data_IF_182082466981
#
_entry.id   IF_182082466981
#
_cell.length_a   1.000
_cell.length_b   1.000
_cell.length_c   1.000
_cell.angle_alpha   90.00
_cell.angle_beta   90.00
_cell.angle_gamma   90.00
#
_symmetry.space_group_name_H-M   'P 1'
#
loop_
_entity.id
_entity.type
_entity.pdbx_description
1 polymer ?
#
# COMPACT_ATOMS: atom_id res chain seq x y z
N UNK A 1 12.31 -28.21 -24.36
CA UNK A 1 13.24 -27.40 -23.14
C UNK A 1 13.03 -25.77 -22.20
N UNK A 2 11.55 -25.05 -23.22
CA UNK A 2 10.88 -24.49 -21.98
C UNK A 2 9.77 -24.63 -21.14
N UNK A 3 8.99 -25.89 -21.45
CA UNK A 3 8.12 -26.58 -19.98
C UNK A 3 9.08 -27.10 -19.02
N UNK A 4 10.30 -27.64 -19.21
CA UNK A 4 10.54 -28.03 -17.97
C UNK A 4 11.67 -27.09 -17.12
N UNK A 5 11.79 -25.91 -17.78
CA UNK A 5 12.26 -24.79 -17.04
C UNK A 5 10.98 -23.75 -16.63
N UNK A 6 9.69 -24.13 -16.58
CA UNK A 6 8.49 -23.25 -16.30
C UNK A 6 8.16 -24.24 -15.29
N UNK A 7 8.36 -25.34 -15.41
CA UNK A 7 7.76 -26.02 -14.39
C UNK A 7 8.84 -25.94 -12.92
N UNK A 8 10.23 -26.18 -13.51
CA UNK A 8 11.36 -25.85 -12.44
C UNK A 8 10.94 -24.23 -11.89
N UNK A 9 10.66 -23.26 -12.19
CA UNK A 9 10.53 -21.90 -11.71
C UNK A 9 8.95 -21.65 -10.91
N UNK A 10 8.13 -22.26 -11.96
CA UNK A 10 6.76 -22.28 -10.68
C UNK A 10 7.17 -23.43 -9.46
N UNK A 11 7.33 -24.58 -9.47
CA UNK A 11 7.83 -25.12 -8.51
C UNK A 11 8.55 -24.63 -7.56
N UNK A 12 9.46 -24.28 -7.52
CA UNK A 12 10.62 -23.00 -6.67
C UNK A 12 9.73 -22.11 -6.22
N UNK A 13 9.16 -21.11 -6.93
CA UNK A 13 7.92 -20.18 -6.34
C UNK A 13 6.91 -20.51 -5.27
N UNK A 14 6.00 -21.89 -6.00
CA UNK A 14 5.49 -22.29 -4.78
C UNK A 14 5.77 -22.57 -3.40
N UNK A 15 6.99 -23.56 -3.70
CA UNK A 15 7.46 -24.17 -2.47
C UNK A 15 8.21 -22.93 -1.71
N UNK A 16 8.89 -21.60 -2.19
CA UNK A 16 9.49 -20.46 -1.67
C UNK A 16 8.21 -19.92 -0.90
N UNK A 17 7.10 -19.76 -1.39
CA UNK A 17 6.00 -18.90 -0.69
C UNK A 17 5.41 -19.98 0.48
N UNK A 18 5.29 -21.36 0.29
CA UNK A 18 4.90 -22.12 1.49
C UNK A 18 5.89 -22.10 2.52
N UNK A 19 7.59 -22.25 2.19
CA UNK A 19 8.31 -22.23 3.29
C UNK A 19 8.28 -20.60 3.66
N UNK A 20 8.51 -19.70 3.29
CA UNK A 20 8.44 -18.09 3.65
C UNK A 20 6.76 -18.42 4.80
N UNK A 21 5.81 -18.40 4.25
CA UNK A 21 4.53 -18.71 5.27
C UNK A 21 5.09 -19.51 6.53
N UNK A 22 5.24 -20.72 6.38
CA UNK A 22 5.55 -21.66 7.19
C UNK A 22 6.87 -20.99 8.51
N UNK A 23 7.85 -20.55 7.87
CA UNK A 23 8.99 -20.29 8.97
C UNK A 23 8.52 -18.98 9.49
N UNK A 24 7.70 -17.90 9.12
CA UNK A 24 7.19 -17.02 9.88
C UNK A 24 5.81 -17.17 10.11
N UNK A 25 5.19 -17.93 10.29
CA UNK A 25 4.51 -18.41 11.64
C UNK A 25 4.83 -19.16 12.43
N UNK A 26 5.46 -20.51 11.93
CA UNK A 26 6.03 -21.16 13.00
C UNK A 26 6.90 -20.31 13.86
N UNK A 27 7.81 -19.38 13.51
CA UNK A 27 8.72 -18.22 14.77
C UNK A 27 7.73 -17.19 15.57
N UNK A 28 6.31 -17.24 14.47
CA UNK A 28 5.50 -16.36 15.84
C UNK A 28 4.86 -17.11 16.35
N UNK A 29 4.34 -18.05 16.19
CA UNK A 29 3.94 -19.25 17.50
C UNK A 29 5.04 -19.31 18.35
N UNK A 30 6.74 -19.44 17.91
CA UNK A 30 6.94 -19.96 19.14
C UNK A 30 7.35 -18.72 20.52
N UNK A 31 7.25 -17.55 19.32
CA UNK A 31 7.64 -16.30 20.54
C UNK A 31 6.50 -16.12 21.05
N UNK A 32 5.10 -16.29 20.86
CA UNK A 32 3.91 -16.16 21.45
C UNK A 32 3.66 -17.16 22.69
N UNK A 33 4.46 -18.27 22.20
CA UNK A 33 4.41 -19.38 23.38
C UNK A 33 5.23 -19.02 24.70
N UNK A 34 6.55 -18.45 24.13
CA UNK A 34 7.27 -17.97 25.02
C UNK A 34 7.17 -16.88 26.13
N UNK A 35 6.23 -15.93 25.12
CA UNK A 35 5.90 -14.19 25.88
C UNK A 35 4.79 -14.55 26.35
N UNK A 36 3.76 -15.62 26.19
CA UNK A 36 2.37 -15.80 27.11
C UNK A 36 1.57 -15.64 26.24
N UNK A 37 1.40 -14.84 24.97
CA UNK A 37 0.35 -13.97 24.81
C UNK A 37 -0.40 -14.66 23.48
N UNK A 38 -0.85 -15.81 23.72
CA UNK A 38 -1.78 -16.91 23.67
C UNK A 38 -2.27 -16.61 22.16
N UNK A 39 -1.58 -15.68 21.30
CA UNK A 39 -1.56 -16.09 19.93
C UNK A 39 -2.57 -16.00 19.18
N UNK A 40 -2.53 -15.62 17.83
CA UNK A 40 -3.92 -15.58 16.99
C UNK A 40 -4.83 -16.66 16.96
N UNK A 41 -3.56 -18.37 17.19
CA UNK A 41 -4.09 -19.12 16.85
C UNK A 41 -4.83 -20.17 17.33
N UNK A 42 -6.22 -20.47 17.61
CA UNK A 42 -6.98 -21.03 18.64
C UNK A 42 -5.91 -22.24 19.32
N UNK A 43 -5.59 -22.86 18.77
CA UNK A 43 -4.16 -24.22 19.57
C UNK A 43 -3.04 -24.23 19.34
N UNK A 44 -2.14 -23.90 19.80
CA UNK A 44 -0.70 -23.63 19.63
C UNK A 44 0.19 -25.15 19.15
N UNK A 45 -0.50 -25.76 19.14
CA UNK A 45 0.10 -27.46 18.79
C UNK A 45 -0.42 -27.61 17.24
N UNK A 46 -1.79 -26.96 16.88
CA UNK A 46 -2.45 -26.93 15.55
C UNK A 46 -1.74 -26.06 14.70
N UNK A 47 -1.39 -24.76 15.71
CA UNK A 47 -0.11 -24.56 14.79
C UNK A 47 1.05 -24.62 13.83
N UNK A 48 2.02 -25.18 15.19
CA UNK A 48 3.02 -25.98 14.91
C UNK A 48 2.75 -26.79 14.02
N UNK A 49 1.54 -27.95 13.99
CA UNK A 49 1.41 -28.82 12.84
C UNK A 49 0.98 -28.21 11.76
N UNK A 50 0.44 -27.19 11.65
CA UNK A 50 0.47 -26.61 9.90
C UNK A 50 1.33 -25.85 9.59
N UNK A 51 1.82 -25.39 10.29
CA UNK A 51 3.20 -24.42 9.79
C UNK A 51 4.42 -25.23 9.73
N UNK A 52 4.87 -26.31 10.48
CA UNK A 52 5.31 -27.48 10.57
C UNK A 52 5.24 -27.95 9.36
N UNK A 53 4.20 -28.40 9.34
CA UNK A 53 4.03 -28.85 7.57
C UNK A 53 4.09 -28.55 6.76
N UNK A 54 4.01 -26.80 6.32
CA UNK A 54 4.28 -26.18 5.43
C UNK A 54 6.07 -26.32 5.39
N UNK A 55 6.77 -26.09 6.18
CA UNK A 55 8.16 -25.56 6.51
C UNK A 55 8.57 -26.97 5.74
N UNK A 56 8.76 -27.97 6.82
CA UNK A 56 8.85 -29.43 6.28
C UNK A 56 8.89 -30.04 5.00
N UNK A 57 7.53 -29.43 3.77
CA UNK A 57 7.23 -30.05 2.29
C UNK A 57 8.38 -28.67 1.48
N UNK A 58 7.97 -27.48 2.22
CA UNK A 58 8.39 -26.48 1.58
C UNK A 58 9.84 -26.39 0.90
N UNK A 59 10.23 -26.34 2.52
CA UNK A 59 12.45 -26.34 2.46
C UNK A 59 12.68 -27.54 1.72
N UNK A 60 12.87 -29.04 1.24
CA UNK A 60 13.58 -29.48 1.07
C UNK A 60 12.79 -28.92 -0.86
N UNK A 61 11.58 -28.78 -1.10
CA UNK A 61 10.90 -28.95 -2.68
C UNK A 61 12.14 -27.48 -3.21
N UNK A 62 12.03 -26.44 -2.27
CA UNK A 62 12.56 -25.08 -2.50
C UNK A 62 13.60 -25.06 -2.96
N UNK A 63 15.20 -26.01 -1.82
CA UNK A 63 16.42 -26.05 -1.76
C UNK A 63 16.80 -26.92 -3.14
N UNK A 64 15.77 -28.16 -3.56
CA UNK A 64 16.34 -28.89 -4.82
C UNK A 64 16.11 -27.98 -6.18
N UNK A 65 14.69 -27.64 -5.96
CA UNK A 65 14.17 -26.97 -7.43
C UNK A 65 15.36 -25.55 -7.81
N UNK A 66 15.59 -24.55 -6.50
CA UNK A 66 16.09 -23.95 -6.68
C UNK A 66 17.88 -23.97 -6.90
N UNK A 67 18.30 -25.05 -6.19
CA UNK A 67 19.58 -25.48 -6.18
C UNK A 67 19.65 -26.19 -7.55
N UNK A 68 18.51 -26.77 -8.20
CA UNK A 68 19.08 -27.25 -9.27
C UNK A 68 18.83 -26.06 -10.57
N UNK A 69 18.40 -25.04 -10.62
CA UNK A 69 17.81 -23.78 -11.19
C UNK A 69 19.60 -23.28 -11.05
N UNK A 70 20.06 -22.65 -10.11
CA UNK A 70 21.40 -22.10 -9.50
C UNK A 70 22.20 -22.95 -10.03
N UNK A 71 22.56 -24.53 -10.34
CA UNK A 71 23.29 -25.26 -11.11
C UNK A 71 23.43 -24.89 -12.17
N UNK A 72 22.34 -24.74 -13.02
CA UNK A 72 22.04 -24.69 -14.22
C UNK A 72 22.77 -23.33 -14.85
N UNK A 73 21.89 -22.52 -14.19
CA UNK A 73 23.04 -21.19 -14.16
C UNK A 73 24.23 -20.76 -13.93
N UNK A 74 24.83 -21.42 -13.38
CA UNK A 74 25.99 -21.29 -13.30
C UNK A 74 26.87 -21.78 -13.83
N UNK A 75 26.49 -22.82 -14.79
CA UNK A 75 27.03 -24.01 -16.02
C UNK A 75 26.78 -23.50 -17.17
N UNK A 76 25.56 -22.57 -17.23
CA UNK A 76 25.19 -22.02 -18.68
C UNK A 76 24.65 -20.64 -18.12
N UNK A 77 25.60 -19.61 -19.38
CA UNK A 77 25.02 -18.09 -19.79
C UNK A 77 23.48 -18.14 -20.23
N UNK A 78 23.12 -18.84 -20.97
CA UNK A 78 21.81 -18.97 -21.72
C UNK A 78 20.93 -18.84 -20.77
N UNK A 79 20.76 -19.65 -19.67
CA UNK A 79 20.29 -20.19 -18.09
C UNK A 79 20.14 -18.70 -17.53
N UNK A 80 21.30 -17.76 -17.15
CA UNK A 80 21.30 -16.48 -16.64
C UNK A 80 20.39 -15.52 -17.37
N UNK A 81 20.44 -15.66 -18.93
CA UNK A 81 19.80 -14.60 -19.77
C UNK A 81 18.56 -14.89 -20.26
N UNK A 82 17.97 -16.22 -19.65
CA UNK A 82 16.70 -16.66 -19.32
C UNK A 82 15.58 -15.97 -18.99
N UNK A 83 14.41 -15.28 -20.14
CA UNK A 83 13.18 -14.41 -19.68
C UNK A 83 13.01 -15.20 -18.61
N UNK A 84 12.46 -16.23 -18.18
CA UNK A 84 10.98 -17.26 -17.35
C UNK A 84 12.40 -17.09 -15.72
N UNK A 85 13.87 -17.27 -16.09
CA UNK A 85 14.90 -16.91 -14.70
C UNK A 85 14.14 -15.58 -13.82
N UNK A 86 14.51 -14.76 -15.23
CA UNK A 86 14.31 -13.04 -14.30
C UNK A 86 13.15 -13.26 -14.04
N UNK A 87 11.78 -13.56 -14.74
CA UNK A 87 10.23 -13.40 -14.43
C UNK A 87 10.69 -13.97 -13.03
N UNK A 88 10.85 -15.15 -12.78
CA UNK A 88 10.42 -16.01 -11.61
C UNK A 88 11.02 -15.30 -10.45
N UNK A 89 12.82 -14.22 -10.84
CA UNK A 89 13.60 -13.60 -9.26
C UNK A 89 12.77 -12.30 -9.42
N UNK A 90 12.16 -11.61 -9.92
CA UNK A 90 11.52 -9.92 -10.09
C UNK A 90 10.21 -10.41 -9.64
N UNK A 91 9.51 -11.51 -9.60
CA UNK A 91 7.78 -11.59 -9.32
C UNK A 91 8.04 -12.48 -7.73
N UNK A 92 9.21 -13.09 -7.61
CA UNK A 92 9.44 -13.32 -6.09
C UNK A 92 9.92 -12.16 -5.00
N UNK A 93 10.88 -11.52 -5.55
CA UNK A 93 11.12 -9.82 -4.86
C UNK A 93 9.97 -8.87 -5.06
N UNK A 94 9.71 -8.89 -6.00
CA UNK A 94 8.46 -8.24 -5.64
C UNK A 94 6.86 -8.81 -4.03
N UNK A 95 6.61 -9.83 -4.68
CA UNK A 95 6.12 -10.70 -3.57
C UNK A 95 6.60 -10.50 -2.65
N UNK A 96 7.86 -10.67 -1.95
CA UNK A 96 8.23 -10.59 -0.84
C UNK A 96 8.53 -9.26 -0.31
N UNK A 97 8.95 -8.35 -1.20
CA UNK A 97 9.01 -6.70 -0.93
C UNK A 97 7.54 -6.54 -0.50
N UNK A 98 6.73 -6.38 -1.12
CA UNK A 98 5.70 -5.70 -0.54
C UNK A 98 5.08 -6.65 0.84
N UNK A 99 5.24 -8.01 1.05
CA UNK A 99 4.98 -8.44 2.13
C UNK A 99 5.82 -8.20 3.60
N UNK A 100 7.39 -7.29 3.00
CA UNK A 100 8.09 -7.15 4.10
C UNK A 100 7.93 -5.67 4.28
N UNK A 101 7.02 -5.00 3.07
CA UNK A 101 6.54 -3.63 3.35
C UNK A 101 5.50 -3.49 4.45
N UNK A 102 4.40 -4.37 4.54
CA UNK A 102 3.48 -4.36 5.42
C UNK A 102 3.53 -5.03 6.81
N UNK A 103 4.91 -6.01 7.07
CA UNK A 103 5.00 -6.33 8.26
C UNK A 103 6.10 -5.16 8.96
N UNK A 104 7.23 -4.50 8.31
CA UNK A 104 7.79 -3.23 8.36
C UNK A 104 7.27 -2.67 8.63
N UNK A 105 6.08 -2.22 8.43
CA UNK A 105 4.85 -0.91 8.69
C UNK A 105 4.21 -1.40 10.04
N UNK A 106 3.89 -2.44 10.30
CA UNK A 106 3.34 -2.92 11.83
C UNK A 106 4.23 -2.89 12.66
N UNK A 107 5.41 -2.99 12.07
CA UNK A 107 6.62 -2.83 13.36
C UNK A 107 7.03 -1.73 14.05
N UNK A 108 7.25 -0.83 13.25
CA UNK A 108 7.14 0.77 13.28
C UNK A 108 5.72 1.05 14.27
N UNK A 109 4.73 0.54 13.56
CA UNK A 109 3.42 0.97 14.15
C UNK A 109 3.11 1.09 15.83
N UNK A 110 3.28 -0.51 15.57
CA UNK A 110 3.30 -1.21 17.55
C UNK A 110 4.74 -0.44 18.29
N UNK A 111 5.45 0.01 17.58
CA UNK A 111 6.86 0.42 17.87
C UNK A 111 5.86 2.13 18.75
N UNK A 112 6.12 2.82 17.93
CA UNK A 112 5.30 4.22 18.06
C UNK A 112 4.33 3.56 18.99
N UNK A 113 3.09 3.00 18.56
CA UNK A 113 2.42 3.22 20.04
C UNK A 113 2.70 2.44 21.27
N UNK A 114 3.43 2.01 21.80
CA UNK A 114 4.61 1.39 22.62
C UNK A 114 5.04 2.65 23.00
N UNK A 115 5.66 3.29 22.40
CA UNK A 115 5.95 4.40 22.94
C UNK A 115 5.28 5.60 23.80
N UNK A 116 3.89 5.80 22.64
CA UNK A 116 2.97 6.06 22.94
C UNK A 116 2.03 5.81 23.99
N UNK A 117 2.24 4.94 24.86
CA UNK A 117 1.78 4.70 26.21
C UNK A 117 0.12 3.96 26.14
N UNK A 118 0.72 2.56 24.63
CA UNK A 118 -0.76 2.15 24.37
C UNK A 118 -0.22 0.72 25.17
N UNK A 119 -1.52 -0.26 25.22
CA UNK A 119 -1.58 -1.26 26.39
C UNK A 119 -0.51 -2.33 25.42
N UNK A 120 -0.14 -3.55 26.17
CA UNK A 120 1.22 -4.46 25.35
C UNK A 120 0.73 -4.50 24.44
N UNK A 121 1.91 -4.26 23.83
CA UNK A 121 2.32 -4.13 21.93
C UNK A 121 3.14 -5.37 21.85
N UNK A 122 4.19 -6.15 22.95
CA UNK A 122 5.29 -6.89 23.02
C UNK A 122 5.48 -8.36 21.37
N UNK A 123 3.73 -8.82 21.41
CA UNK A 123 3.76 -9.75 21.02
C UNK A 123 4.02 -9.25 19.73
N UNK A 124 2.75 -8.31 18.74
CA UNK A 124 2.84 -7.21 17.61
C UNK A 124 4.35 -7.18 17.18
N UNK A 125 5.03 -6.53 17.86
CA UNK A 125 6.56 -6.06 17.89
C UNK A 125 7.39 -7.55 17.64
N UNK A 126 7.18 -8.34 18.29
CA UNK A 126 8.44 -9.37 18.38
C UNK A 126 7.77 -10.64 17.23
N UNK A 127 6.53 -10.68 16.73
CA UNK A 127 6.19 -11.38 15.83
C UNK A 127 6.37 -10.18 14.53
N UNK A 128 5.80 -9.41 13.91
CA UNK A 128 6.17 -8.46 13.00
C UNK A 128 7.96 -8.58 13.00
N UNK A 129 8.79 -8.39 13.80
CA UNK A 129 10.41 -8.60 14.00
C UNK A 129 10.72 -9.62 13.01
N UNK A 130 9.95 -10.48 13.88
CA UNK A 130 10.46 -12.06 13.06
C UNK A 130 10.50 -12.52 11.94
N UNK A 131 8.88 -12.35 11.00
CA UNK A 131 8.67 -12.06 10.12
C UNK A 131 9.07 -10.94 8.72
N UNK A 132 9.71 -9.70 9.31
CA UNK A 132 10.63 -9.53 8.79
C UNK A 132 11.67 -9.58 8.38
N UNK A 133 12.47 -10.12 9.65
CA UNK A 133 13.96 -10.51 9.34
C UNK A 133 14.11 -11.83 8.49
N UNK A 134 12.56 -12.82 8.36
CA UNK A 134 12.67 -13.75 7.29
C UNK A 134 12.76 -13.39 5.98
N UNK A 135 11.48 -12.59 6.00
CA UNK A 135 11.70 -11.73 4.40
C UNK A 135 12.40 -10.89 4.32
N UNK A 136 13.28 -9.53 4.75
CA UNK A 136 14.28 -9.49 4.54
C UNK A 136 15.59 -10.43 3.53
N UNK A 137 15.94 -11.31 4.69
CA UNK A 137 16.77 -11.70 4.45
C UNK A 137 16.47 -12.79 3.10
N UNK A 138 15.38 -13.56 2.82
CA UNK A 138 15.01 -14.24 1.12
C UNK A 138 15.37 -13.19 0.39
N UNK A 139 14.71 -11.60 0.95
CA UNK A 139 14.61 -11.10 -0.33
C UNK A 139 16.43 -10.46 -0.88
N UNK A 140 16.52 -10.28 0.70
CA UNK A 140 18.19 -9.74 -0.10
C UNK A 140 19.17 -10.95 -0.66
N UNK A 141 18.49 -12.28 -0.34
CA UNK A 141 19.32 -13.53 -1.43
C UNK A 141 19.10 -13.00 -2.56
N UNK A 142 17.95 -13.30 -2.81
CA UNK A 142 17.12 -12.95 -4.37
C UNK A 142 17.83 -11.82 -5.54
N UNK A 143 18.08 -10.77 -4.17
CA UNK A 143 18.07 -9.15 -4.61
C UNK A 143 19.66 -9.00 -5.63
N UNK A 144 20.65 -10.05 -4.35
CA UNK A 144 21.97 -10.62 -4.74
C UNK A 144 21.83 -11.21 -5.74
N UNK A 145 21.11 -12.32 -5.50
CA UNK A 145 21.10 -13.22 -7.50
C UNK A 145 20.99 -12.75 -8.68
N UNK A 146 19.82 -12.05 -8.68
CA UNK A 146 19.26 -10.79 -9.85
C UNK A 146 20.69 -10.03 -9.88
N UNK A 147 21.13 -9.17 -9.00
CA UNK A 147 22.32 -8.44 -9.41
C UNK A 147 23.40 -9.10 -10.15
N UNK A 148 24.07 -10.35 -9.66
CA UNK A 148 25.35 -11.45 -9.88
C UNK A 148 24.69 -11.91 -11.58
N UNK A 149 23.69 -11.99 -11.51
CA UNK A 149 22.94 -12.28 -12.83
C UNK A 149 23.12 -11.27 -13.91
N UNK A 150 22.96 -10.25 -13.52
CA UNK A 150 23.21 -8.79 -14.41
C UNK A 150 24.23 -8.71 -14.53
N UNK A 151 25.62 -8.66 -13.94
CA UNK A 151 26.72 -8.47 -13.42
C UNK A 151 27.44 -9.39 -14.65
N UNK A 152 26.93 -10.42 -14.83
CA UNK A 152 27.12 -11.84 -15.52
C UNK A 152 26.98 -11.85 -17.02
N UNK A 153 25.83 -11.38 -16.99
CA UNK A 153 25.07 -11.31 -18.81
C UNK A 153 24.69 -10.37 -19.27
N UNK A 154 24.72 -9.05 -18.47
CA UNK A 154 23.65 -7.84 -18.83
C UNK A 154 22.33 -8.09 -18.62
N UNK A 155 21.69 -7.28 -18.88
CA UNK A 155 19.73 -7.08 -19.25
C UNK A 155 19.30 -6.53 -20.57
N UNK A 156 19.16 -7.19 -21.66
CA UNK A 156 18.12 -6.81 -22.31
C UNK A 156 17.05 -7.20 -22.55
N UNK A 157 16.28 -6.36 -23.34
CA UNK A 157 14.91 -6.50 -23.94
C UNK A 157 13.72 -7.25 -22.60
N UNK A 158 13.36 -8.28 -22.90
CA UNK A 158 12.08 -8.92 -22.08
C UNK A 158 12.76 -8.62 -20.39
N UNK A 159 14.24 -9.35 -20.77
CA UNK A 159 14.72 -9.07 -18.93
C UNK A 159 14.89 -7.69 -18.65
N UNK A 160 15.45 -6.89 -18.79
CA UNK A 160 15.11 -5.13 -19.16
C UNK A 160 13.80 -4.80 -18.01
N UNK A 161 12.69 -5.47 -19.45
CA UNK A 161 11.63 -4.76 -18.74
C UNK A 161 10.58 -5.56 -17.84
N UNK A 162 11.28 -6.28 -17.25
CA UNK A 162 10.16 -7.07 -15.84
C UNK A 162 11.19 -6.52 -14.88
N UNK A 163 12.35 -6.08 -14.58
CA UNK A 163 13.44 -5.10 -13.96
C UNK A 163 12.29 -4.05 -13.72
N UNK A 164 12.49 -3.18 -15.11
CA UNK A 164 11.25 -1.80 -14.43
C UNK A 164 9.83 -1.79 -14.45
N UNK A 165 9.35 -3.26 -14.97
CA UNK A 165 7.96 -3.70 -14.09
C UNK A 165 8.39 -3.75 -12.64
N UNK A 166 9.21 -4.63 -11.93
CA UNK A 166 9.48 -4.46 -10.66
C UNK A 166 9.83 -3.20 -10.12
N UNK A 167 10.73 -2.66 -10.38
CA UNK A 167 11.53 -1.36 -9.72
C UNK A 167 10.33 -0.20 -9.58
N UNK A 168 9.78 0.00 -10.72
CA UNK A 168 8.68 1.15 -10.92
C UNK A 168 7.64 0.54 -10.18
N UNK A 169 7.22 -0.17 -10.31
CA UNK A 169 5.98 -0.57 -9.22
C UNK A 169 5.86 -0.25 -8.29
N UNK A 170 7.59 -0.79 -7.39
CA UNK A 170 7.75 -0.74 -6.29
C UNK A 170 8.21 0.78 -5.38
N UNK A 171 8.63 1.46 -7.08
CA UNK A 171 8.70 2.90 -6.85
C UNK A 171 7.41 4.08 -6.87
N UNK A 172 6.56 3.17 -7.53
CA UNK A 172 5.14 3.99 -7.31
C UNK A 172 4.30 3.49 -5.84
N UNK A 173 4.67 2.11 -5.74
CA UNK A 173 4.03 1.83 -4.31
C UNK A 173 4.52 3.03 -3.03
N UNK A 174 5.79 2.55 -3.01
CA UNK A 174 6.65 3.65 -2.02
C UNK A 174 6.41 5.26 -2.04
N UNK A 175 6.11 5.94 -2.60
CA UNK A 175 5.71 6.98 -3.79
C UNK A 175 4.24 7.05 -2.78
N UNK A 176 3.22 6.29 -3.06
CA UNK A 176 1.82 6.44 -2.65
C UNK A 176 1.88 6.27 -0.92
N UNK A 177 2.03 5.26 -0.82
CA UNK A 177 2.51 4.83 0.81
C UNK A 177 2.98 6.59 1.68
N UNK A 178 3.66 7.01 0.45
CA UNK A 178 4.83 8.05 1.45
C UNK A 178 3.70 9.41 1.52
N UNK A 179 2.98 9.66 0.37
CA UNK A 179 2.08 10.81 0.42
C UNK A 179 0.80 10.71 0.77
N UNK A 180 0.16 9.27 1.14
CA UNK A 180 -0.96 8.55 1.69
C UNK A 180 -0.41 8.83 3.50
N UNK A 181 0.68 8.61 3.46
CA UNK A 181 1.36 8.73 5.25
C UNK A 181 1.22 10.12 5.57
N UNK A 182 1.62 10.68 4.84
CA UNK A 182 2.10 11.97 5.24
C UNK A 182 0.71 13.17 4.83
N UNK A 183 -0.23 12.98 4.49
CA UNK A 183 -1.37 13.23 4.51
C UNK A 183 -2.15 13.36 5.65
N UNK A 184 -2.48 11.55 5.68
CA UNK A 184 -3.11 11.33 6.89
C UNK A 184 -2.64 11.82 8.46
N UNK A 185 -1.01 11.88 8.12
CA UNK A 185 -0.34 12.60 9.48
C UNK A 185 -0.55 13.68 9.79
N UNK A 186 -0.24 14.93 8.69
CA UNK A 186 -1.05 16.27 8.98
C UNK A 186 -1.92 16.43 8.91
N UNK A 187 -3.39 15.58 8.44
CA UNK A 187 -4.48 15.70 8.63
C UNK A 187 -4.94 15.30 10.34
N UNK A 188 -4.07 14.49 11.01
CA UNK A 188 -4.54 13.96 12.27
C UNK A 188 -3.89 15.22 13.60
N UNK A 189 -2.98 15.58 13.19
CA UNK A 189 -2.01 16.47 13.86
C UNK A 189 -2.78 17.76 13.39
N UNK A 190 -3.76 18.55 12.23
CA UNK A 190 -4.40 19.33 12.38
C UNK A 190 -5.33 19.42 13.36
N UNK A 191 -6.06 18.24 13.19
CA UNK A 191 -7.61 18.13 13.62
C UNK A 191 -6.76 18.16 15.75
N UNK A 192 -5.74 17.45 16.01
CA UNK A 192 -5.23 17.53 17.42
C UNK A 192 -5.10 19.26 18.12
N UNK A 193 -4.41 20.03 16.52
CA UNK A 193 -4.32 21.41 16.76
C UNK A 193 -5.70 22.35 17.20
N UNK A 194 -6.73 21.61 16.33
CA UNK A 194 -7.91 22.65 16.38
C UNK A 194 -8.71 22.05 17.68
N UNK A 195 -9.21 20.92 17.84
CA UNK A 195 -9.74 20.24 18.95
C UNK A 195 -9.03 19.44 19.81
N UNK A 196 -8.25 19.95 20.84
CA UNK A 196 -7.60 19.63 22.11
C UNK A 196 -8.57 18.38 22.70
N UNK A 197 -9.03 19.14 22.83
CA UNK A 197 -10.64 17.77 23.11
C UNK A 197 -10.20 16.53 22.92
N UNK A 198 -9.90 16.20 21.77
CA UNK A 198 -9.71 15.37 20.83
C UNK A 198 -8.88 14.21 21.11
N UNK A 199 -9.60 13.04 21.97
CA UNK A 199 -9.07 12.11 22.35
C UNK A 199 -9.03 11.11 21.32
N UNK A 200 -7.71 10.97 20.41
CA UNK A 200 -7.27 10.27 19.33
C UNK A 200 -7.51 9.25 20.96
N UNK A 201 -8.13 7.78 20.09
CA UNK A 201 -8.00 6.87 20.66
C UNK A 201 -6.61 6.46 20.89
N UNK A 202 -6.04 6.27 22.12
CA UNK A 202 -4.53 5.82 22.73
C UNK A 202 -4.17 4.94 21.69
N UNK A 203 -3.05 5.09 20.67
CA UNK A 203 -2.34 3.77 19.72
C UNK A 203 -2.76 4.33 18.47
N UNK A 204 -3.23 4.38 17.67
CA UNK A 204 -3.84 3.97 16.58
C UNK A 204 -3.43 4.93 15.47
N UNK A 205 -4.02 6.41 15.36
CA UNK A 205 -4.01 7.13 14.35
C UNK A 205 -2.38 7.24 13.62
N UNK A 206 -1.97 8.14 14.52
CA UNK A 206 -0.71 8.70 14.17
C UNK A 206 0.28 8.04 14.09
N UNK A 207 0.62 6.92 14.84
CA UNK A 207 1.42 5.31 14.59
C UNK A 207 1.06 4.69 13.51
N UNK A 208 -0.20 4.97 13.14
CA UNK A 208 0.11 3.97 11.98
C UNK A 208 0.20 5.25 10.64
N UNK A 209 -0.27 6.83 10.68
CA UNK A 209 0.09 7.49 9.71
C UNK A 209 1.56 7.60 9.47
N UNK A 210 2.57 7.24 10.72
CA UNK A 210 3.96 7.69 10.87
C UNK A 210 4.50 6.52 10.15
N UNK A 211 3.91 5.48 10.67
CA UNK A 211 4.36 4.26 10.23
C UNK A 211 4.53 4.04 8.67
N UNK A 212 3.33 4.70 7.96
CA UNK A 212 3.10 4.41 6.72
C UNK A 212 3.87 5.63 6.07
N UNK A 213 4.27 6.47 6.34
CA UNK A 213 5.20 7.60 6.02
C UNK A 213 6.52 7.04 5.78
N UNK A 214 7.13 6.57 7.08
CA UNK A 214 8.16 6.39 6.89
C UNK A 214 8.89 4.91 6.22
N UNK A 215 7.58 3.88 6.32
CA UNK A 215 7.70 2.95 5.26
C UNK A 215 7.93 3.52 4.05
N UNK A 216 7.09 3.78 3.42
CA UNK A 216 6.56 4.66 1.87
C UNK A 216 8.18 5.18 1.50
N UNK A 217 8.93 6.66 2.62
CA UNK A 217 10.11 6.91 2.54
C UNK A 217 11.13 6.17 2.11
N UNK A 218 11.26 4.80 3.09
CA UNK A 218 12.00 3.90 3.08
C UNK A 218 11.84 2.84 1.66
N UNK A 219 11.15 2.77 1.23
CA UNK A 219 10.72 2.02 0.07
C UNK A 219 10.95 2.35 -1.11
N UNK A 220 10.97 4.28 -1.33
CA UNK A 220 10.52 4.90 -2.56
C UNK A 220 12.62 5.07 -2.12
N UNK A 221 12.61 6.00 -1.25
CA UNK A 221 14.57 5.85 -1.09
C UNK A 221 15.20 4.71 -1.95
N UNK A 222 14.96 3.68 -1.22
CA UNK A 222 15.56 2.42 -1.98
C UNK A 222 15.79 2.12 -3.26
N UNK A 223 14.25 1.99 -3.88
CA UNK A 223 13.90 1.98 -5.22
C UNK A 223 14.72 3.08 -5.97
N UNK A 224 14.74 4.11 -5.65
CA UNK A 224 15.14 5.33 -6.13
C UNK A 224 16.50 5.43 -6.37
N UNK A 225 17.49 5.07 -5.46
CA UNK A 225 18.62 5.13 -5.31
C UNK A 225 18.97 3.65 -6.34
N UNK A 226 18.53 2.14 -6.28
CA UNK A 226 18.45 1.64 -6.88
C UNK A 226 18.35 2.09 -8.64
N UNK A 227 17.41 2.56 -8.93
CA UNK A 227 17.35 2.85 -10.29
C UNK A 227 18.06 4.22 -10.80
N UNK A 228 18.40 4.73 -9.96
CA UNK A 228 19.46 6.26 -10.32
C UNK A 228 20.95 5.72 -10.33
N UNK A 229 21.19 4.34 -10.07
CA UNK A 229 22.53 4.00 -9.80
C UNK A 229 22.54 3.93 -11.78
N UNK A 230 24.03 4.93 -12.15
CA UNK A 230 24.50 5.14 -13.86
C UNK A 230 24.46 4.28 -14.66
N UNK A 231 24.37 2.83 -14.37
CA UNK A 231 24.33 1.71 -15.50
C UNK A 231 22.66 1.60 -15.74
N UNK A 232 21.76 1.59 -14.52
CA UNK A 232 20.53 0.95 -14.58
C UNK A 232 19.83 2.46 -15.18
N UNK A 233 20.20 4.00 -14.61
CA UNK A 233 19.62 5.05 -15.28
C UNK A 233 19.72 5.73 -16.52
N UNK A 234 20.81 5.03 -17.44
CA UNK A 234 21.20 5.13 -18.72
C UNK A 234 20.08 3.98 -20.04
N UNK A 235 20.70 2.91 -18.84
CA UNK A 235 19.64 1.93 -19.72
C UNK A 235 18.14 2.52 -19.78
N UNK A 236 17.90 2.93 -18.79
CA UNK A 236 16.29 3.04 -18.19
C UNK A 236 15.69 4.42 -18.72
N UNK A 237 16.74 5.29 -19.59
CA UNK A 237 16.54 6.86 -20.09
C UNK A 237 15.79 7.26 -20.63
N UNK A 238 15.49 5.88 -21.96
CA UNK A 238 14.41 5.58 -23.08
C UNK A 238 13.54 4.83 -22.58
N UNK A 239 13.48 4.48 -21.45
CA UNK A 239 12.30 3.43 -21.11
C UNK A 239 10.79 4.23 -20.96
N UNK A 240 9.56 3.53 -21.85
CA UNK A 240 8.58 3.96 -21.84
C UNK A 240 7.21 3.61 -20.09
N UNK A 241 8.18 2.72 -19.49
CA UNK A 241 7.79 2.76 -18.43
C UNK A 241 8.36 3.76 -17.58
N UNK A 242 9.40 4.04 -17.29
CA UNK A 242 10.05 5.16 -16.34
C UNK A 242 8.64 6.26 -17.14
N UNK A 243 8.14 6.82 -18.23
CA UNK A 243 7.79 8.20 -18.27
C UNK A 243 5.94 7.68 -17.73
N UNK A 244 5.78 6.57 -17.98
CA UNK A 244 4.55 5.67 -17.22
C UNK A 244 4.29 5.94 -16.36
N UNK A 245 5.45 5.75 -15.57
CA UNK A 245 5.35 5.44 -13.85
C UNK A 245 4.89 6.84 -13.33
N UNK A 246 5.92 8.03 -14.19
CA UNK A 246 6.06 9.30 -13.61
C UNK A 246 4.93 9.93 -13.75
N UNK A 247 3.96 10.00 -14.93
CA UNK A 247 2.70 10.18 -15.26
C UNK A 247 1.77 9.94 -14.45
N UNK A 248 1.97 8.44 -13.87
CA UNK A 248 0.60 8.13 -13.18
C UNK A 248 0.93 8.70 -11.84
N UNK A 249 1.65 9.06 -11.53
CA UNK A 249 2.24 9.31 -10.20
C UNK A 249 1.95 11.15 -9.94
N UNK A 250 2.17 11.49 -11.11
CA UNK A 250 1.69 12.97 -11.71
C UNK A 250 0.33 12.92 -11.51
N UNK A 251 -0.36 12.37 -12.23
CA UNK A 251 -2.51 12.08 -12.49
C UNK A 251 -2.70 11.82 -10.78
N UNK A 252 -2.59 11.12 -10.15
CA UNK A 252 -2.74 10.73 -9.07
C UNK A 252 -2.56 12.31 -7.97
N UNK A 253 -1.53 12.42 -8.07
CA UNK A 253 -1.38 13.93 -7.40
C UNK A 253 -1.84 15.14 -8.00
N UNK A 254 -2.59 15.56 -8.82
CA UNK A 254 -3.48 16.25 -9.66
C UNK A 254 -4.27 15.56 -9.45
N UNK A 255 -5.00 14.85 -9.55
CA UNK A 255 -6.62 14.64 -9.18
C UNK A 255 -7.01 14.82 -7.30
N UNK A 256 -6.06 14.25 -6.87
CA UNK A 256 -6.57 14.22 -5.30
C UNK A 256 -5.93 15.90 -5.05
N UNK A 257 -4.86 16.60 -5.24
CA UNK A 257 -5.15 18.08 -4.99
C UNK A 257 -6.36 18.66 -5.37
N UNK A 258 -7.13 18.27 -6.85
CA UNK A 258 -8.13 19.15 -7.16
C UNK A 258 -9.24 18.84 -6.40
N UNK A 259 -9.34 17.32 -5.90
CA UNK A 259 -10.70 16.78 -4.79
C UNK A 259 -10.36 17.26 -3.88
N UNK A 260 -9.30 17.75 -3.02
CA UNK A 260 -8.82 18.30 -2.02
C UNK A 260 -9.33 19.93 -2.25
N UNK A 261 -9.04 20.74 -3.41
CA UNK A 261 -9.07 21.99 -3.76
C UNK A 261 -10.62 21.90 -3.74
N UNK A 262 -11.50 21.20 -4.66
CA UNK A 262 -12.91 21.33 -4.87
C UNK A 262 -13.69 21.09 -3.43
N UNK A 263 -13.71 19.98 -2.48
CA UNK A 263 -13.61 19.91 -1.24
C UNK A 263 -13.93 21.56 -0.02
N UNK A 264 -12.80 22.45 0.01
CA UNK A 264 -12.57 23.28 0.15
C UNK A 264 -13.41 24.19 -0.09
N UNK A 265 -13.55 24.77 -1.60
CA UNK A 265 -14.32 25.39 -2.02
C UNK A 265 -16.34 25.00 -1.99
N UNK A 266 -16.60 24.00 -2.03
CA UNK A 266 -17.70 23.65 -1.09
C UNK A 266 -18.09 24.00 -0.37
N UNK A 267 -16.97 23.48 0.67
CA UNK A 267 -17.38 23.85 2.48
C UNK A 267 -17.25 25.25 2.40
N UNK A 268 -16.68 26.54 1.50
CA UNK A 268 -16.52 28.01 1.57
C UNK A 268 -17.84 28.61 1.06
N UNK A 269 -17.74 27.66 0.10
CA UNK A 269 -19.47 28.45 -1.11
C UNK A 269 -20.58 28.09 -0.01
N UNK A 270 -21.08 26.72 0.62
CA UNK A 270 -21.96 26.50 1.22
C UNK A 270 -22.04 27.26 2.54
N UNK A 271 -20.96 27.74 3.50
CA UNK A 271 -21.22 28.66 4.62
C UNK A 271 -21.36 30.13 4.03
N UNK A 272 -20.88 30.62 3.05
CA UNK A 272 -21.49 31.74 2.20
C UNK A 272 -22.93 32.26 1.85
N UNK A 273 -23.31 30.84 1.12
CA UNK A 273 -24.80 30.36 1.16
C UNK A 273 -25.96 30.21 2.50
N UNK A 274 -25.13 30.20 3.67
CA UNK A 274 -25.70 29.71 4.82
C UNK A 274 -26.50 28.62 5.30
N UNK A 275 -25.56 27.59 4.37
CA UNK A 275 -26.11 26.03 5.09
C UNK A 275 -24.67 26.14 6.63
N UNK A 276 -25.34 25.84 7.39
CA UNK A 276 -25.11 25.66 8.99
C UNK A 276 -24.10 24.08 8.57
N UNK A 277 -24.55 23.16 8.17
CA UNK A 277 -23.57 21.84 8.31
C UNK A 277 -23.24 21.42 6.46
N UNK A 278 -22.39 21.56 5.75
CA UNK A 278 -22.13 21.68 5.02
C UNK A 278 -21.88 20.34 4.31
N UNK A 279 -22.29 19.39 3.53
CA UNK A 279 -22.11 17.63 3.39
C UNK A 279 -21.98 16.66 4.63
N UNK A 280 -23.03 17.73 5.95
CA UNK A 280 -22.98 16.80 7.27
C UNK A 280 -22.28 16.61 7.59
N UNK A 281 -21.29 17.78 7.66
CA UNK A 281 -20.41 17.80 8.78
C UNK A 281 -20.44 18.56 10.00
N UNK A 282 -20.30 18.02 10.98
CA UNK A 282 -20.21 18.88 12.19
C UNK A 282 -19.93 20.56 12.75
N UNK A 283 -20.16 21.09 14.05
CA UNK A 283 -20.25 22.51 13.56
C UNK A 283 -18.86 22.67 13.53
N UNK A 284 -17.82 21.83 13.79
CA UNK A 284 -16.55 21.99 13.58
C UNK A 284 -16.21 22.26 12.38
N UNK A 285 -16.04 22.82 11.40
CA UNK A 285 -15.39 23.65 10.06
C UNK A 285 -14.33 23.54 10.15
N UNK A 286 -13.32 23.76 10.83
CA UNK A 286 -11.93 23.54 11.29
C UNK A 286 -11.58 22.39 11.20
N UNK A 287 -12.13 21.68 11.54
CA UNK A 287 -11.56 20.16 11.99
C UNK A 287 -12.25 19.18 9.80
N UNK A 288 -13.70 19.90 10.04
CA UNK A 288 -14.00 19.28 8.82
C UNK A 288 -13.25 19.41 7.12
N UNK A 289 -12.19 20.72 7.42
CA UNK A 289 -10.63 21.23 6.67
C UNK A 289 -9.82 20.44 6.82
N UNK A 290 -9.72 20.10 7.41
CA UNK A 290 -8.09 18.81 7.55
C UNK A 290 -7.45 17.54 6.64
N UNK A 291 -8.91 17.37 6.31
CA UNK A 291 -8.49 16.35 5.45
C UNK A 291 -8.27 16.75 3.82
N UNK A 292 -9.61 17.71 3.29
CA UNK A 292 -9.19 17.95 2.27
C UNK A 292 -7.98 19.49 1.66
N UNK A 293 -7.67 19.84 3.49
CA UNK A 293 -6.48 20.90 3.41
C UNK A 293 -5.12 20.21 3.18
N UNK A 294 -4.88 18.92 4.14
CA UNK A 294 -3.71 17.92 4.24
C UNK A 294 -3.51 17.66 2.62
N UNK A 295 -4.63 16.82 1.83
CA UNK A 295 -4.33 16.66 0.45
C UNK A 295 -4.02 17.87 -0.59
N UNK A 296 -4.74 19.11 -0.38
CA UNK A 296 -4.05 20.33 -0.96
C UNK A 296 -2.60 20.31 -1.13
N UNK A 297 -2.16 20.20 0.30
CA UNK A 297 -0.81 20.74 0.94
C UNK A 297 -0.09 19.52 0.36
N UNK A 298 -0.56 18.50 0.76
CA UNK A 298 1.39 16.67 0.29
C UNK A 298 1.03 16.81 -1.12
N UNK A 299 -0.40 16.37 -1.76
CA UNK A 299 -0.30 16.16 -3.21
C UNK A 299 -0.57 17.52 -4.04
N UNK A 300 -0.83 18.68 -4.03
CA UNK A 300 0.02 20.14 -4.47
C UNK A 300 1.19 19.84 -4.39
N UNK A 301 2.07 19.50 -3.09
CA UNK A 301 3.53 20.18 -3.42
C UNK A 301 3.84 18.62 -4.54
N UNK A 302 3.45 17.64 -4.13
CA UNK A 302 3.90 16.59 -4.96
C UNK A 302 3.57 16.62 -6.33
N UNK A 303 2.28 17.39 -7.07
CA UNK A 303 2.39 17.97 -8.34
C UNK A 303 3.33 18.74 -8.45
N UNK A 304 3.73 20.08 -8.18
CA UNK A 304 4.33 20.64 -8.66
C UNK A 304 6.13 19.66 -8.34
N UNK A 305 6.47 19.45 -7.54
CA UNK A 305 7.68 18.82 -7.82
C UNK A 305 7.76 17.61 -8.77
N UNK A 306 6.77 16.64 -8.80
CA UNK A 306 6.99 15.94 -10.09
C UNK A 306 6.76 16.42 -11.81
N UNK A 307 5.89 17.19 -11.95
CA UNK A 307 5.56 18.30 -13.17
C UNK A 307 6.99 18.81 -13.29
N UNK A 308 8.04 19.19 -12.30
CA UNK A 308 8.94 19.93 -12.20
C UNK A 308 10.42 19.04 -12.76
N UNK A 309 10.26 17.58 -12.25
CA UNK A 309 10.71 16.52 -12.59
C UNK A 309 10.71 16.14 -14.02
N UNK A 310 9.44 16.05 -14.22
CA UNK A 310 9.24 15.42 -15.85
C UNK A 310 9.72 16.52 -16.42
N UNK A 311 9.36 17.51 -16.36
CA UNK A 311 9.87 18.34 -17.63
C UNK A 311 11.22 18.74 -17.72
N UNK A 312 12.28 18.45 -16.78
CA UNK A 312 13.85 17.84 -16.26
C UNK A 312 13.87 17.09 -17.17
N UNK A 313 13.29 15.79 -17.30
CA UNK A 313 13.75 14.78 -17.98
C UNK A 313 12.78 14.64 -19.38
N UNK A 314 12.16 16.02 -19.86
CA UNK A 314 11.39 15.97 -21.11
C UNK A 314 12.48 17.05 -21.75
N UNK A 315 13.50 17.35 -21.66
CA UNK A 315 14.45 18.35 -22.13
C UNK A 315 15.66 17.46 -22.39
N UNK A 316 15.85 16.27 -22.12
CA UNK A 316 17.14 15.68 -22.16
C UNK A 316 16.73 14.62 -23.32
N UNK A 317 15.44 14.49 -24.19
CA UNK A 317 14.74 13.48 -25.08
C UNK A 317 15.31 13.92 -26.48
N UNK A 318 15.94 13.55 -27.50
CA UNK A 318 15.88 13.87 -28.56
C UNK A 318 14.68 13.59 -29.21
N UNK A 319 14.78 14.63 -30.47
CA UNK A 319 12.94 14.52 -30.95
C UNK A 319 12.10 13.35 -31.74
N UNK A 320 12.99 12.57 -31.89
CA UNK A 320 12.13 11.65 -33.27
C UNK A 320 11.50 11.18 -31.94
N UNK A 321 12.11 10.69 -31.08
CA UNK A 321 11.08 10.05 -29.60
C UNK A 321 10.32 10.36 -29.07
N UNK A 322 10.23 11.91 -29.01
CA UNK A 322 8.65 12.55 -28.42
C UNK A 322 7.19 12.05 -28.89
N UNK A 323 7.15 11.30 -30.11
CA UNK A 323 6.24 11.37 -31.34
C UNK A 323 5.61 10.13 -30.06
N UNK A 324 6.26 8.82 -29.74
CA UNK A 324 5.60 8.14 -29.18
C UNK A 324 5.06 8.45 -27.59
N UNK A 325 5.70 8.66 -26.93
CA UNK A 325 5.67 9.19 -25.67
C UNK A 325 4.81 10.48 -25.69
N UNK A 326 4.66 11.44 -26.57
CA UNK A 326 3.06 12.23 -26.97
C UNK A 326 1.89 11.10 -26.74
N UNK A 327 2.03 10.44 -27.79
CA UNK A 327 1.06 9.18 -28.09
C UNK A 327 0.65 8.71 -26.82
N UNK A 328 1.53 8.08 -25.99
CA UNK A 328 1.18 7.71 -24.65
C UNK A 328 0.84 8.31 -23.29
N UNK A 329 1.46 9.66 -23.16
CA UNK A 329 0.63 10.66 -22.78
C UNK A 329 -0.61 11.39 -22.85
N UNK A 330 -0.32 11.43 -23.91
CA UNK A 330 -2.39 11.57 -24.92
C UNK A 330 -3.24 10.53 -23.98
N UNK A 331 -2.78 9.33 -24.48
CA UNK A 331 -3.76 8.25 -24.18
C UNK A 331 -4.63 8.34 -22.81
N UNK A 332 -3.21 8.47 -21.58
CA UNK A 332 -2.80 8.47 -20.31
C UNK A 332 -3.94 10.08 -20.00
N UNK A 333 -3.33 10.95 -20.33
CA UNK A 333 -4.26 12.06 -20.22
C UNK A 333 -6.01 11.91 -20.49
N UNK A 334 -6.16 11.46 -21.78
CA UNK A 334 -7.38 11.14 -22.09
C UNK A 334 -8.11 10.28 -21.06
N UNK A 335 -7.65 9.02 -20.75
CA UNK A 335 -7.93 8.21 -19.92
C UNK A 335 -8.11 8.96 -18.35
N UNK A 336 -7.16 10.10 -18.19
CA UNK A 336 -7.57 10.15 -16.42
C UNK A 336 -8.61 11.37 -17.00
N UNK A 337 -8.65 11.75 -17.75
CA UNK A 337 -9.68 12.78 -17.73
C UNK A 337 -11.00 12.21 -18.30
N UNK A 338 -11.47 10.78 -18.67
CA UNK A 338 -12.25 10.00 -19.03
C UNK A 338 -12.99 9.47 -17.31
N UNK A 339 -11.72 9.53 -16.99
CA UNK A 339 -12.50 9.14 -15.45
C UNK A 339 -12.78 9.76 -14.66
N UNK A 340 -12.15 10.83 -14.46
CA UNK A 340 -12.33 12.08 -13.75
C UNK A 340 -13.94 12.38 -14.11
N UNK A 341 -13.96 12.60 -15.62
CA UNK A 341 -15.41 12.96 -16.05
C UNK A 341 -16.38 11.75 -15.80
N UNK A 342 -16.21 10.50 -15.08
CA UNK A 342 -17.26 9.13 -15.21
C UNK A 342 -17.41 9.48 -14.02
N UNK A 343 -16.41 9.60 -12.68
CA UNK A 343 -16.40 9.82 -11.04
C UNK A 343 -17.82 11.39 -11.25
N UNK A 344 -17.32 12.32 -11.82
CA UNK A 344 -18.34 13.66 -11.70
C UNK A 344 -19.96 13.34 -12.31
N UNK A 345 -19.56 12.26 -13.27
CA UNK A 345 -21.50 12.27 -14.00
C UNK A 345 -22.11 11.41 -13.09
N UNK A 346 -20.84 10.08 -12.16
CA UNK A 346 -21.76 9.17 -11.69
C UNK A 346 -22.24 9.98 -10.46
N UNK A 347 -21.81 10.79 -9.96
CA UNK A 347 -21.83 11.68 -8.65
C UNK A 347 -23.67 12.43 -9.08
N UNK A 348 -23.06 13.04 -10.12
CA UNK A 348 -24.78 14.04 -10.97
C UNK A 348 -25.87 13.20 -10.63
N UNK A 349 -25.66 12.24 -11.30
CA UNK A 349 -26.82 10.68 -11.22
C UNK A 349 -27.10 10.47 -10.17
N UNK A 350 -26.53 10.37 -9.17
CA UNK A 350 -26.87 9.99 -7.45
C UNK A 350 -27.54 11.01 -7.37
N UNK A 351 -27.25 12.22 -7.15
CA UNK A 351 -27.98 13.29 -6.78
C UNK A 351 -29.29 13.67 -7.12
N UNK A 352 -29.22 13.61 -8.56
CA UNK A 352 -30.49 13.50 -9.85
C UNK A 352 -31.32 12.49 -9.65
N UNK A 353 -30.93 11.04 -8.76
CA UNK A 353 -31.53 10.01 -8.73
C UNK A 353 -32.02 10.15 -7.25
N UNK A 354 -31.28 10.63 -6.21
CA UNK A 354 -31.79 10.97 -5.19
C UNK A 354 -33.41 11.76 -5.29
N UNK A 355 -33.06 13.41 -5.84
CA UNK A 355 -34.58 13.90 -6.15
C UNK A 355 -35.38 13.79 -6.53
N UNK A 356 -35.07 12.87 -8.13
CA UNK A 356 -36.55 12.22 -8.17
C UNK A 356 -36.91 11.09 -7.74
N UNK A 357 -35.79 9.50 -6.85
CA UNK A 357 -36.52 9.05 -6.27
C UNK A 357 -36.97 9.29 -4.83
N UNK A 358 -36.65 10.23 -3.99
CA UNK A 358 -37.39 10.39 -2.62
C UNK A 358 -38.44 10.81 -2.29
N UNK A 359 -39.29 11.65 -3.27
CA UNK A 359 -40.39 11.74 -3.55
C UNK A 359 -41.59 11.13 -3.92
N UNK A 360 -41.13 10.30 -4.64
CA UNK A 360 -41.72 9.19 -5.68
C UNK A 360 -42.23 7.76 -4.71
N UNK A 361 -41.53 7.49 -3.67
CA UNK A 361 -41.11 6.20 -3.45
C UNK A 361 -41.69 6.64 -1.81
N UNK A 362 -41.81 7.85 -1.23
CA UNK A 362 -42.09 8.23 0.10
C UNK A 362 -41.45 7.89 0.97
N UNK A 363 -39.98 7.54 0.86
CA UNK A 363 -38.97 7.02 1.56
C UNK A 363 -38.27 8.37 1.95
N UNK A 364 -39.03 8.95 3.21
CA UNK A 364 -38.32 10.21 3.70
C UNK A 364 -37.13 9.21 4.87
N UNK A 365 -35.78 10.14 4.50
CA UNK A 365 -34.19 10.06 4.03
C UNK A 365 -34.49 8.98 5.26
N UNK A 366 -33.87 7.91 5.68
CA UNK A 366 -33.53 7.20 7.09
C UNK A 366 -32.11 8.18 7.42
N UNK A 367 -33.02 9.04 8.03
CA UNK A 367 -32.36 9.78 9.19
C UNK A 367 -32.15 8.84 10.89
N UNK A 368 -30.90 8.89 10.73
CA UNK A 368 -30.16 7.96 12.21
C UNK A 368 -31.01 8.76 13.40
N UNK A 369 -31.93 9.22 13.57
CA UNK A 369 -32.63 9.23 14.78
C UNK A 369 -33.26 8.05 15.45
N UNK A 370 -32.78 7.40 15.76
CA UNK A 370 -32.87 6.06 17.07
C UNK A 370 -32.11 5.78 17.98
N UNK A 371 -31.67 6.65 18.89
CA UNK A 371 -31.25 7.06 20.33
C UNK A 371 -32.29 7.43 20.88
N UNK A 372 -33.04 6.77 21.78
CA UNK A 372 -33.84 7.59 22.62
C UNK A 372 -35.59 7.07 22.64
N UNK A 373 -35.43 5.37 23.33
CA UNK A 373 -37.11 5.66 24.40
C UNK A 373 -36.74 4.60 24.40
N UNK A 374 -36.43 3.87 25.70
CA UNK A 374 -37.07 2.77 26.36
C UNK A 374 -37.17 3.35 28.00
N UNK A 375 -38.06 3.85 28.07
CA UNK A 375 -38.50 4.04 29.79
C UNK A 375 -41.01 4.19 29.39
N UNK A 376 -40.49 3.30 30.29
CA UNK A 376 -42.22 2.92 30.72
C UNK A 376 -43.22 2.44 30.16
N UNK A 377 -43.41 1.02 30.46
CA UNK A 377 -44.43 0.49 31.95
C UNK A 377 -45.75 -0.23 31.20
N UNK A 378 -45.72 -1.68 31.60
CA UNK A 378 -46.99 -1.96 32.56
C UNK A 378 -46.12 -3.22 32.81
N UNK A 379 -46.84 -4.49 33.92
CA UNK A 379 -48.08 -4.06 34.85
C UNK A 379 -48.14 -4.48 36.32
N UNK A 380 -48.54 -4.27 37.37
CA UNK A 380 -48.47 -4.51 38.59
C UNK A 380 -49.13 -6.41 38.75
N UNK A 381 -48.73 -7.16 39.85
CA UNK A 381 -48.92 -7.93 40.63
C UNK A 381 -48.87 -7.90 42.02
N UNK A 382 -49.62 -7.47 43.22
CA UNK A 382 -49.56 -7.15 44.60
C UNK A 382 -50.02 -8.77 45.06
N UNK A 383 -49.14 -9.49 45.73
CA UNK A 383 -49.16 -10.14 47.60
C UNK A 383 -48.60 -10.22 48.29
N UNK A 384 -48.11 -9.37 49.62
CA UNK A 384 -48.64 -9.64 50.74
C UNK A 384 -48.35 -10.74 50.96
N UNK A 385 -47.87 -11.27 52.71
CA UNK A 385 -47.33 -11.98 53.46
C UNK A 385 -46.35 -11.80 54.47
N UNK A 386 -46.67 -11.52 55.57
CA UNK A 386 -45.40 -11.30 56.42
C UNK A 386 -45.46 -12.69 57.41
N UNK A 387 -44.69 -12.94 58.72
CA UNK A 387 -44.21 -11.79 59.79
C UNK A 387 -42.54 -12.42 59.20
#
# INVERSE_FOLDING_TARGET
MIQRRLYLYIVAGASLAMLLVGLSNLGTTAIDQVLGTGGPAPSPRDAYAGFGAMTLVGLPVFVLHWGIAQRLSARHAEERASSLRRLYLYLAMAAIAIALTVFLRRLLEAGFAAVGGSAPVTDAIAGSAWISIVLLAFWLYHLRVAAQDRLAVGEEGAGATLRRWYSYGLLLLGLALLLFGAQGLLQRLWVLLVDRQHTLSAGGGIASALATTLIGLAVWTFHSLLTGSSSIAEDDRPSTLRAVAGFLALAVSVVLALVGASRLLYYALARALGVAHPGGVGDDLLVAVAAPGSAVIVFGFAWVWLRAQLARDAGEVEGPRRSGVRRVYTHLVAFLALATLAVGAAGLLWTLSDQLLTPLTGLTRWSARRCGCCTGGRRRRRSSGRP
#
